data_IF_324740585132
#
_entry.id   IF_324740585132
#
_cell.length_a   1.000
_cell.length_b   1.000
_cell.length_c   1.000
_cell.angle_alpha   90.00
_cell.angle_beta   90.00
_cell.angle_gamma   90.00
#
_symmetry.space_group_name_H-M   'P 1'
#
loop_
_entity.id
_entity.type
_entity.pdbx_description
1 polymer ?
#
# COMPACT_ATOMS: atom_id res chain seq x y z
N UNK A 1 -1.61 -23.18 -5.23
CA UNK A 1 -1.91 -24.28 -5.17
C UNK A 1 -3.69 -24.33 -3.83
N UNK A 2 -4.95 -25.03 -4.16
CA UNK A 2 -5.94 -24.65 -3.20
C UNK A 2 -5.78 -25.70 -2.28
N UNK A 3 -6.22 -25.05 -1.12
CA UNK A 3 -6.17 -26.26 0.56
C UNK A 3 -7.73 -25.46 0.72
N UNK A 4 -8.02 -26.73 1.60
CA UNK A 4 -9.18 -27.07 2.28
C UNK A 4 -9.32 -26.74 3.61
N UNK A 5 -9.94 -26.34 4.20
CA UNK A 5 -9.85 -25.97 5.54
C UNK A 5 -11.25 -25.90 6.15
N UNK A 6 -11.23 -26.34 7.43
CA UNK A 6 -12.51 -26.30 8.14
C UNK A 6 -12.50 -25.31 9.44
N UNK A 7 -13.77 -24.26 9.01
CA UNK A 7 -14.24 -23.17 9.72
C UNK A 7 -13.95 -24.10 11.44
N UNK A 8 -13.61 -24.13 12.46
CA UNK A 8 -13.62 -24.61 13.60
C UNK A 8 -14.34 -23.75 14.58
N UNK A 9 -15.06 -24.05 15.63
CA UNK A 9 -15.63 -23.30 16.45
C UNK A 9 -14.54 -22.74 17.63
N UNK A 10 -14.95 -21.52 17.91
CA UNK A 10 -14.11 -20.87 19.15
C UNK A 10 -13.71 -21.86 20.80
N UNK A 11 -12.32 -21.74 20.38
CA UNK A 11 -12.31 -22.70 21.75
C UNK A 11 -11.58 -24.40 21.61
N UNK A 12 -12.63 -24.93 20.37
CA UNK A 12 -12.40 -26.32 20.23
C UNK A 12 -12.12 -27.00 18.88
N UNK A 13 -11.51 -28.03 19.10
CA UNK A 13 -11.41 -28.41 17.33
C UNK A 13 -12.19 -29.30 16.53
N UNK A 14 -13.33 -28.93 16.72
CA UNK A 14 -14.67 -29.59 15.77
C UNK A 14 -15.31 -28.03 15.01
N UNK A 15 -15.67 -28.82 13.74
CA UNK A 15 -16.13 -27.50 12.75
C UNK A 15 -17.81 -27.39 13.27
N UNK A 16 -17.52 -25.71 12.91
CA UNK A 16 -18.45 -24.90 13.24
C UNK A 16 -20.30 -25.03 13.09
N UNK A 17 -19.86 -25.96 11.27
CA UNK A 17 -21.43 -26.31 10.86
C UNK A 17 -21.10 -27.34 10.05
N UNK A 18 -22.34 -28.23 8.96
CA UNK A 18 -21.94 -29.49 8.01
C UNK A 18 -21.04 -28.26 7.11
N UNK A 19 -21.59 -27.30 6.82
CA UNK A 19 -20.88 -26.61 5.52
C UNK A 19 -19.47 -25.84 5.60
N UNK A 20 -18.68 -25.99 6.98
CA UNK A 20 -17.74 -24.96 7.30
C UNK A 20 -16.31 -26.05 6.73
N UNK A 21 -16.66 -26.14 5.54
CA UNK A 21 -15.14 -25.97 4.78
C UNK A 21 -15.03 -25.10 3.98
N UNK A 22 -14.10 -24.22 3.92
CA UNK A 22 -13.67 -23.77 2.78
C UNK A 22 -12.21 -23.59 2.36
N UNK A 23 -12.40 -23.31 0.54
CA UNK A 23 -11.27 -23.43 -0.04
C UNK A 23 -10.50 -22.23 -0.05
N UNK A 24 -9.00 -22.09 0.27
CA UNK A 24 -8.21 -20.96 0.26
C UNK A 24 -7.17 -21.28 -1.18
N UNK A 25 -6.94 -20.81 -1.93
CA UNK A 25 -5.41 -20.96 -2.77
C UNK A 25 -4.69 -20.20 -2.81
N UNK A 26 -3.59 -21.08 -2.28
CA UNK A 26 -2.26 -20.17 -1.83
C UNK A 26 -1.76 -20.33 -3.24
N UNK A 27 -0.55 -19.38 -2.66
CA UNK A 27 0.54 -19.52 -3.89
C UNK A 27 1.65 -19.65 -3.75
N UNK A 28 2.07 -20.72 -4.43
CA UNK A 28 3.30 -21.41 -4.50
C UNK A 28 4.41 -20.86 -4.89
N UNK A 29 5.73 -19.96 -4.71
CA UNK A 29 6.67 -19.37 -5.11
C UNK A 29 7.25 -20.31 -5.89
N UNK A 30 8.01 -20.29 -6.65
CA UNK A 30 9.12 -21.26 -7.69
C UNK A 30 10.38 -21.33 -6.67
N UNK A 31 10.83 -22.70 -6.39
CA UNK A 31 12.49 -22.59 -5.74
C UNK A 31 13.57 -21.14 -5.82
N UNK A 32 14.12 -20.70 -5.14
CA UNK A 32 14.52 -19.64 -5.68
C UNK A 32 13.77 -17.78 -5.27
N UNK A 33 12.62 -17.77 -5.91
CA UNK A 33 11.71 -16.58 -5.70
C UNK A 33 11.64 -16.44 -4.37
N UNK A 34 11.49 -14.92 -4.15
CA UNK A 34 10.94 -14.31 -2.84
C UNK A 34 9.83 -13.45 -3.01
N UNK A 35 9.34 -12.72 -1.74
CA UNK A 35 8.20 -11.61 -1.85
C UNK A 35 9.51 -10.34 -1.32
N UNK A 36 9.76 -9.38 -2.31
CA UNK A 36 10.51 -8.36 -1.86
C UNK A 36 9.73 -7.19 -1.32
N UNK A 37 10.18 -6.74 -0.14
CA UNK A 37 9.30 -5.53 0.24
C UNK A 37 10.85 -4.28 0.51
N UNK A 38 9.79 -3.04 0.49
CA UNK A 38 10.72 -1.90 1.40
C UNK A 38 10.09 -1.36 2.68
N UNK A 39 10.73 -1.27 3.51
CA UNK A 39 10.92 -0.92 4.61
C UNK A 39 11.60 0.42 4.89
N UNK A 40 11.10 1.47 5.68
CA UNK A 40 11.44 2.12 6.08
C UNK A 40 12.18 1.96 7.70
N UNK A 41 11.75 0.99 7.99
CA UNK A 41 12.42 0.34 9.43
C UNK A 41 13.68 -0.57 9.25
N UNK A 42 14.41 -0.89 9.67
CA UNK A 42 15.29 -2.44 9.86
C UNK A 42 14.41 -3.42 10.33
N UNK A 43 14.23 -4.66 9.89
CA UNK A 43 13.51 -5.42 10.66
C UNK A 43 14.67 -7.14 10.63
N UNK A 44 15.01 -7.29 11.77
CA UNK A 44 15.84 -7.78 12.10
C UNK A 44 15.76 -9.42 11.15
N UNK A 45 17.04 -10.00 11.01
CA UNK A 45 16.82 -11.40 9.80
C UNK A 45 16.28 -12.32 11.33
N UNK A 46 15.41 -13.01 10.53
CA UNK A 46 15.06 -14.38 11.34
C UNK A 46 13.48 -14.86 10.88
N UNK A 47 12.84 -15.88 11.39
CA UNK A 47 11.64 -16.53 11.83
C UNK A 47 10.33 -15.61 12.04
N UNK A 48 9.32 -15.52 11.17
CA UNK A 48 8.47 -14.86 11.69
C UNK A 48 7.21 -15.37 10.75
N UNK A 49 6.01 -15.18 12.02
CA UNK A 49 4.77 -15.36 11.39
C UNK A 49 3.71 -14.46 10.54
N UNK A 50 3.96 -14.89 9.23
CA UNK A 50 3.19 -13.87 8.36
C UNK A 50 1.66 -14.41 7.66
N UNK A 51 1.07 -13.37 7.29
CA UNK A 51 -0.11 -13.34 6.94
C UNK A 51 -1.62 -13.84 7.77
N UNK A 52 -2.45 -13.93 7.38
CA UNK A 52 -3.80 -14.45 9.07
C UNK A 52 -3.62 -15.77 8.70
N UNK A 53 -3.02 -16.49 8.49
CA UNK A 53 -3.22 -18.16 8.99
C UNK A 53 -1.88 -18.07 9.92
N UNK A 54 -1.11 -17.00 9.90
CA UNK A 54 0.65 -17.06 10.49
C UNK A 54 1.65 -18.18 10.03
N UNK A 55 1.41 -18.28 9.03
CA UNK A 55 2.28 -18.83 8.62
C UNK A 55 3.58 -18.77 8.55
N UNK A 56 4.59 -19.66 8.93
CA UNK A 56 6.35 -19.36 9.09
C UNK A 56 7.00 -18.75 8.13
N UNK A 57 7.85 -17.72 7.94
CA UNK A 57 8.67 -17.22 6.91
C UNK A 57 10.02 -16.83 7.22
N UNK A 58 10.90 -16.75 6.38
CA UNK A 58 12.21 -16.84 6.53
C UNK A 58 12.64 -14.85 6.05
N UNK A 59 12.41 -14.30 6.86
CA UNK A 59 13.16 -12.68 6.63
C UNK A 59 14.26 -12.65 6.29
N UNK A 60 14.76 -11.87 5.81
CA UNK A 60 16.22 -11.05 5.33
C UNK A 60 16.29 -9.72 5.15
N UNK A 61 16.92 -8.93 5.95
CA UNK A 61 17.07 -7.53 5.92
C UNK A 61 18.06 -7.07 4.44
N UNK A 62 18.30 -6.78 3.83
CA UNK A 62 19.27 -6.03 3.37
C UNK A 62 18.91 -4.59 2.84
N UNK A 63 20.45 -3.93 2.83
CA UNK A 63 20.65 -2.57 2.03
C UNK A 63 20.25 -2.41 0.71
N UNK A 64 19.13 -0.86 0.22
CA UNK A 64 18.78 -0.67 -0.68
C UNK A 64 19.35 -1.04 -1.58
N UNK A 65 19.67 -1.22 -2.68
CA UNK A 65 20.51 -1.24 -4.03
C UNK A 65 20.74 0.34 -4.21
N UNK A 66 22.15 0.66 -4.68
CA UNK A 66 22.39 2.17 -4.42
C UNK A 66 21.57 2.97 -5.53
N UNK A 67 21.53 2.02 -6.77
CA UNK A 67 20.14 3.09 -7.88
C UNK A 67 18.95 3.00 -7.55
N UNK A 68 18.28 2.09 -6.66
CA UNK A 68 16.91 2.56 -6.12
C UNK A 68 17.31 3.31 -4.77
N UNK A 69 18.39 3.16 -4.52
CA UNK A 69 18.60 4.76 -3.04
C UNK A 69 18.21 5.98 -3.70
N UNK A 70 18.81 5.97 -4.94
CA UNK A 70 19.06 7.55 -5.22
C UNK A 70 17.88 7.75 -6.06
N UNK A 71 17.06 6.99 -6.56
CA UNK A 71 15.55 7.04 -7.29
C UNK A 71 14.92 7.43 -6.83
N UNK A 72 14.90 6.82 -5.13
CA UNK A 72 13.96 7.37 -3.72
C UNK A 72 14.20 8.91 -3.58
N UNK A 73 15.45 9.12 -3.41
CA UNK A 73 15.95 10.49 -3.24
C UNK A 73 15.44 11.80 -4.53
N UNK A 74 15.85 11.05 -5.67
CA UNK A 74 15.43 12.26 -7.00
C UNK A 74 14.12 12.95 -6.55
N UNK A 75 14.30 13.92 -7.16
CA UNK A 75 13.19 15.67 -7.45
C UNK A 75 12.13 14.89 -8.33
N UNK A 76 11.00 15.02 -8.38
CA UNK A 76 9.76 14.20 -9.67
C UNK A 76 10.19 15.54 -10.66
N UNK A 77 10.78 15.61 -11.28
CA UNK A 77 10.83 17.36 -12.26
C UNK A 77 10.08 16.86 -13.72
N UNK A 78 10.36 15.51 -14.08
CA UNK A 78 9.73 15.09 -15.58
C UNK A 78 8.70 13.98 -14.92
N UNK A 79 8.41 13.53 -16.01
CA UNK A 79 7.62 12.00 -15.51
C UNK A 79 8.06 11.39 -14.92
N UNK A 80 7.33 10.48 -14.16
CA UNK A 80 7.31 9.74 -12.70
C UNK A 80 6.06 8.63 -12.75
N UNK A 81 6.80 7.69 -12.51
CA UNK A 81 5.31 6.60 -12.44
C UNK A 81 5.24 6.26 -10.49
N UNK A 82 3.78 5.66 -10.73
CA UNK A 82 3.46 5.32 -9.12
C UNK A 82 4.11 3.50 -9.43
N UNK A 83 5.12 3.19 -8.13
CA UNK A 83 5.34 2.03 -8.03
C UNK A 83 4.36 1.01 -7.36
N UNK A 84 3.39 1.94 -6.17
CA UNK A 84 2.78 1.17 -5.29
C UNK A 84 1.44 2.42 -5.65
N UNK A 85 0.33 1.57 -4.93
CA UNK A 85 -1.25 1.93 -5.93
C UNK A 85 -1.49 3.37 -4.75
N UNK A 86 -1.97 4.28 -5.95
CA UNK A 86 -2.55 5.64 -5.44
C UNK A 86 -3.97 5.74 -4.37
N UNK A 87 -3.53 5.95 -3.34
CA UNK A 87 -4.96 5.92 -2.53
C UNK A 87 -5.21 7.23 -2.26
N UNK A 88 -5.75 8.23 -3.08
CA UNK A 88 -6.60 9.33 -3.09
C UNK A 88 -7.67 9.30 -2.58
N UNK A 89 -8.46 8.74 -2.89
CA UNK A 89 -9.69 8.74 -3.38
C UNK A 89 -11.24 8.14 -2.11
N UNK A 90 -11.59 8.14 -2.22
CA UNK A 90 -13.14 8.00 -1.08
C UNK A 90 -13.57 6.46 -1.27
N UNK A 91 -14.83 6.16 -0.57
CA UNK A 91 -15.50 5.08 -1.17
C UNK A 91 -16.31 5.37 -2.03
N UNK A 92 -16.31 6.47 -2.42
CA UNK A 92 -17.66 6.86 -3.52
C UNK A 92 -17.05 7.68 -4.30
N UNK A 93 -15.92 8.16 -4.30
CA UNK A 93 -15.22 8.97 -4.88
C UNK A 93 -13.82 8.76 -4.92
N UNK A 94 -13.33 7.88 -6.51
CA UNK A 94 -11.79 7.95 -6.97
C UNK A 94 -11.46 9.22 -7.55
N UNK A 95 -10.33 8.89 -6.94
CA UNK A 95 -9.01 11.13 -7.51
C UNK A 95 -8.01 9.87 -8.25
N UNK A 96 -7.80 11.08 -8.68
CA UNK A 96 -6.49 10.31 -9.39
C UNK A 96 -5.21 11.21 -8.92
N UNK A 97 -5.71 11.95 -8.06
CA UNK A 97 -4.63 13.37 -7.49
C UNK A 97 -4.38 13.55 -6.17
N UNK A 98 -4.01 13.68 -5.27
CA UNK A 98 -4.24 14.16 -4.01
C UNK A 98 -4.82 15.40 -3.75
N UNK A 99 -5.93 15.32 -2.54
CA UNK A 99 -5.91 16.51 -1.82
C UNK A 99 -5.38 16.98 -0.75
N UNK A 100 -4.96 17.88 -0.47
CA UNK A 100 -4.41 18.70 0.70
C UNK A 100 -5.99 19.34 1.89
N UNK A 101 -5.97 18.48 2.75
CA UNK A 101 -7.20 18.26 3.47
C UNK A 101 -6.23 19.80 4.37
N UNK A 102 -5.15 19.64 4.56
CA UNK A 102 -4.97 20.83 5.55
C UNK A 102 -5.17 22.27 5.45
N UNK A 103 -5.49 22.43 4.01
CA UNK A 103 -5.77 23.97 3.69
C UNK A 103 -7.36 23.86 3.66
N UNK A 104 -7.94 25.31 3.78
CA UNK A 104 -9.22 25.84 4.20
C UNK A 104 -9.72 26.74 3.07
N UNK A 105 -10.36 26.50 2.11
CA UNK A 105 -11.17 25.17 1.34
C UNK A 105 -9.97 24.37 0.79
N UNK A 106 -9.84 23.04 1.06
CA UNK A 106 -8.79 22.09 0.81
C UNK A 106 -8.53 22.48 -0.82
N UNK A 107 -6.77 21.87 -1.35
CA UNK A 107 -6.13 22.28 -2.74
C UNK A 107 -6.13 20.88 -3.38
N UNK A 108 -5.66 21.26 -4.57
CA UNK A 108 -5.43 20.25 -5.18
C UNK A 108 -3.83 20.51 -5.60
N UNK A 109 -2.92 20.29 -4.78
CA UNK A 109 -1.47 20.44 -4.90
C UNK A 109 -0.88 20.10 -6.46
N UNK A 110 -0.98 19.01 -6.56
CA UNK A 110 -0.47 18.91 -7.91
C UNK A 110 -1.14 19.80 -9.27
N UNK A 111 -2.02 20.56 -9.25
CA UNK A 111 -2.71 21.46 -9.62
C UNK A 111 -2.40 22.48 -9.51
N UNK A 112 -1.27 23.12 -10.98
CA UNK A 112 -0.61 23.83 -11.04
C UNK A 112 -0.96 25.08 -11.98
N UNK A 113 -1.31 26.36 -11.21
CA UNK A 113 -2.16 27.35 -11.88
C UNK A 113 -3.41 27.17 -12.63
N UNK A 114 -4.11 26.37 -11.86
CA UNK A 114 -5.29 25.53 -12.31
C UNK A 114 -5.11 24.57 -13.01
N UNK A 115 -3.81 24.27 -13.84
CA UNK A 115 -3.78 22.79 -14.62
C UNK A 115 -3.29 21.91 -14.28
N UNK A 116 -4.61 20.78 -14.26
CA UNK A 116 -4.38 19.04 -13.76
C UNK A 116 -3.07 18.44 -14.30
N UNK A 117 -2.38 17.68 -13.65
CA UNK A 117 -1.55 17.15 -13.98
C UNK A 117 -1.72 16.19 -15.44
N UNK A 118 -0.31 15.78 -16.39
CA UNK A 118 -1.28 14.54 -17.27
C UNK A 118 -0.82 13.27 -16.43
N UNK A 119 -1.83 12.64 -16.81
CA UNK A 119 -2.08 11.74 -16.78
C UNK A 119 -2.23 9.81 -17.41
N UNK A 120 -1.33 9.05 -17.06
CA UNK A 120 -1.26 7.83 -18.01
C UNK A 120 -1.71 6.63 -16.90
N UNK A 121 -2.81 6.08 -17.28
CA UNK A 121 -3.52 5.34 -15.77
C UNK A 121 -4.54 4.23 -16.93
N UNK A 122 -4.82 3.18 -16.27
CA UNK A 122 -6.04 2.18 -16.21
C UNK A 122 -6.65 2.79 -15.47
N UNK A 123 -7.99 2.18 -15.51
CA UNK A 123 -9.48 2.07 -14.52
C UNK A 123 -8.85 2.18 -12.70
N UNK A 124 -9.51 2.44 -12.25
CA UNK A 124 -9.45 2.74 -10.96
C UNK A 124 -9.87 1.39 -10.43
N UNK A 125 -8.89 0.87 -9.58
CA UNK A 125 -9.46 -0.75 -9.05
C UNK A 125 -9.66 -0.03 -7.40
N UNK A 126 -10.69 -1.41 -6.79
CA UNK A 126 -11.17 -1.79 -5.79
C UNK A 126 -10.30 -1.94 -4.68
N UNK A 127 -9.89 -1.40 -3.44
CA UNK A 127 -8.97 -1.33 -2.59
C UNK A 127 -9.37 -1.21 -0.97
N UNK A 128 -8.66 -2.31 -0.12
CA UNK A 128 -8.97 -2.43 1.32
C UNK A 128 -7.82 -3.46 1.64
N UNK A 129 -7.73 -3.07 2.84
CA UNK A 129 -6.58 -3.84 3.54
C UNK A 129 -6.62 -3.85 4.97
N UNK A 130 -6.10 -4.89 6.16
CA UNK A 130 -6.25 -4.98 7.53
C UNK A 130 -5.50 -3.99 8.21
N UNK A 131 -6.35 -2.98 8.98
CA UNK A 131 -5.40 -1.92 9.88
C UNK A 131 -4.95 -2.30 10.47
N UNK A 132 -4.74 -3.66 11.34
CA UNK A 132 -4.25 -4.50 12.05
C UNK A 132 -5.04 -4.39 13.67
N UNK A 133 -4.23 -4.80 14.47
CA UNK A 133 -5.40 -5.47 15.57
C UNK A 133 -4.51 -3.66 16.69
N UNK A 134 -5.51 -2.74 17.25
CA UNK A 134 -5.12 -2.31 18.55
C UNK A 134 -5.26 -3.31 19.77
N UNK A 135 -4.13 -2.99 20.23
CA UNK A 135 -3.70 -3.90 21.78
C UNK A 135 -4.35 -3.55 22.43
N UNK A 136 -5.30 -2.24 22.59
CA UNK A 136 -6.03 -1.79 23.65
C UNK A 136 -7.63 -2.43 23.56
N UNK A 137 -7.97 -3.29 22.31
CA UNK A 137 -9.07 -3.93 22.78
C UNK A 137 -9.30 -5.03 22.98
N UNK A 138 -9.97 -5.38 23.60
CA UNK A 138 -10.14 -6.55 24.72
C UNK A 138 -11.03 -7.20 24.14
N UNK A 139 -12.15 -6.98 22.76
CA UNK A 139 -12.69 -7.77 22.14
C UNK A 139 -12.11 -8.43 20.74
N UNK A 140 -11.54 -9.92 20.73
CA UNK A 140 -11.03 -10.64 19.35
C UNK A 140 -11.48 -10.27 18.21
N UNK A 141 -12.93 -9.83 18.16
CA UNK A 141 -13.48 -9.60 16.63
C UNK A 141 -12.94 -8.16 16.44
N UNK A 142 -12.65 -7.27 17.03
CA UNK A 142 -12.16 -5.56 16.85
C UNK A 142 -11.43 -5.93 16.37
N UNK A 143 -10.19 -6.75 16.51
CA UNK A 143 -8.95 -6.87 16.32
C UNK A 143 -8.39 -7.43 15.12
N UNK A 144 -9.31 -7.31 14.23
CA UNK A 144 -9.23 -7.74 12.48
C UNK A 144 -10.21 -6.51 11.94
N UNK A 145 -9.75 -4.96 12.08
CA UNK A 145 -10.56 -3.77 11.41
C UNK A 145 -10.12 -4.23 9.67
N UNK A 146 -10.83 -3.87 9.43
CA UNK A 146 -10.37 -3.52 7.61
C UNK A 146 -10.63 -2.04 7.19
N UNK A 147 -9.96 -1.72 6.45
CA UNK A 147 -10.08 -0.41 5.87
C UNK A 147 -11.50 0.07 5.25
N UNK A 148 -12.30 1.38 5.36
CA UNK A 148 -12.83 1.48 4.18
C UNK A 148 -12.44 1.35 3.17
N UNK A 149 -13.45 0.78 1.75
CA UNK A 149 -13.35 0.32 0.55
C UNK A 149 -12.89 1.77 0.23
N UNK A 150 -12.31 1.89 -0.78
CA UNK A 150 -11.64 2.73 -1.44
C UNK A 150 -11.45 2.30 -3.36
N UNK A 151 -11.13 3.52 -4.01
CA UNK A 151 -10.77 3.47 -5.33
C UNK A 151 -9.38 4.26 -5.50
N UNK A 152 -8.12 2.94 -5.91
CA UNK A 152 -6.80 3.20 -5.96
C UNK A 152 -6.79 3.49 -7.33
N UNK A 153 -5.50 4.36 -7.45
CA UNK A 153 -5.11 4.27 -9.07
C UNK A 153 -3.93 3.56 -8.74
N UNK A 154 -3.91 2.68 -10.12
CA UNK A 154 -3.07 1.45 -10.10
C UNK A 154 -1.53 1.71 -9.93
N UNK A 155 -0.81 0.88 -9.41
CA UNK A 155 0.47 0.35 -9.53
C UNK A 155 1.20 0.97 -11.31
N UNK A 156 1.73 1.46 -11.63
CA UNK A 156 2.31 1.78 -13.14
C UNK A 156 1.75 2.99 -13.67
N UNK A 157 1.13 3.37 -13.12
CA UNK A 157 0.45 4.81 -13.33
C UNK A 157 0.96 6.31 -13.23
N UNK A 158 1.35 6.72 -14.74
CA UNK A 158 2.56 7.35 -15.19
C UNK A 158 2.23 9.32 -14.72
N UNK A 159 2.85 9.96 -14.44
CA UNK A 159 2.51 11.23 -14.00
C UNK A 159 3.06 12.22 -14.65
N UNK A 160 3.06 13.13 -14.98
CA UNK A 160 3.71 14.75 -14.97
C UNK A 160 2.85 15.96 -14.58
N UNK A 161 3.63 16.59 -13.56
CA UNK A 161 3.27 17.43 -12.85
C UNK A 161 3.76 18.70 -13.20
N UNK A 162 3.27 19.87 -13.97
CA UNK A 162 3.99 21.11 -13.89
C UNK A 162 5.07 21.72 -12.95
N UNK A 163 6.26 22.01 -13.04
CA UNK A 163 6.79 22.35 -12.40
C UNK A 163 7.80 21.58 -10.79
N UNK A 164 7.54 20.14 -11.49
CA UNK A 164 7.78 19.30 -10.81
C UNK A 164 7.12 18.84 -9.26
N UNK A 165 7.43 17.81 -8.67
CA UNK A 165 7.58 17.17 -6.88
C UNK A 165 8.82 16.90 -6.38
N UNK A 166 8.72 17.08 -5.08
CA UNK A 166 9.56 16.47 -4.27
C UNK A 166 9.94 15.26 -4.81
N UNK A 167 10.82 14.67 -3.99
CA UNK A 167 10.96 13.05 -3.70
C UNK A 167 9.54 12.24 -2.89
N UNK A 168 9.16 11.35 -3.34
CA UNK A 168 7.59 10.85 -2.64
C UNK A 168 7.68 10.83 -1.01
N UNK A 169 9.29 10.71 -0.41
CA UNK A 169 9.37 10.62 1.02
C UNK A 169 9.13 11.95 1.30
N UNK A 170 9.38 12.92 1.21
CA UNK A 170 8.81 14.39 1.73
C UNK A 170 7.35 14.56 1.15
N UNK A 171 6.71 13.92 0.45
CA UNK A 171 5.38 14.34 0.18
C UNK A 171 4.57 14.72 1.73
N UNK A 172 3.56 15.53 1.91
CA UNK A 172 3.01 16.10 3.05
C UNK A 172 1.63 14.18 3.01
N UNK A 173 1.86 14.33 4.81
CA UNK A 173 0.84 13.32 5.02
C UNK A 173 -0.68 13.70 4.59
N UNK A 174 -0.66 14.38 5.14
CA UNK A 174 -2.42 15.21 4.68
C UNK A 174 -3.14 14.94 3.07
N UNK A 175 -1.75 14.80 2.10
CA UNK A 175 -1.97 14.18 0.87
C UNK A 175 -2.98 12.74 1.06
N UNK A 176 -2.07 11.95 1.71
CA UNK A 176 -3.37 10.66 2.07
C UNK A 176 -3.82 10.44 2.86
N UNK A 177 -4.72 9.56 3.04
CA UNK A 177 -6.28 9.54 3.42
C UNK A 177 -5.64 8.61 4.80
N UNK A 178 -6.45 9.33 6.14
CA UNK A 178 -5.53 8.81 7.24
C UNK A 178 -7.23 7.61 7.87
N UNK A 179 -7.17 6.66 8.51
CA UNK A 179 -7.73 5.84 9.22
C UNK A 179 -6.72 5.32 10.66
N UNK A 180 -6.85 6.09 11.44
CA UNK A 180 -6.42 6.30 12.41
C UNK A 180 -4.88 6.67 12.25
N UNK A 181 -3.91 6.07 11.21
CA UNK A 181 -2.73 6.56 11.05
C UNK A 181 -2.19 6.54 9.19
N UNK A 182 -1.25 7.60 8.13
CA UNK A 182 -1.81 7.82 7.17
C UNK A 182 -1.14 6.91 6.77
N UNK A 183 -2.20 6.79 5.22
CA UNK A 183 -1.83 5.91 4.17
C UNK A 183 -0.26 5.87 3.63
N UNK A 184 -0.02 6.72 3.96
CA UNK A 184 1.61 6.81 3.38
C UNK A 184 2.58 6.19 4.06
N UNK A 185 1.91 5.63 5.42
CA UNK A 185 2.81 4.70 6.05
C UNK A 185 2.71 3.69 5.42
N UNK A 186 2.19 3.01 4.58
CA UNK A 186 1.85 1.49 4.32
C UNK A 186 2.55 1.83 2.57
N UNK A 187 3.17 2.67 2.59
CA UNK A 187 3.73 3.12 1.16
C UNK A 187 2.78 3.48 0.20
N UNK A 188 1.97 3.82 0.18
CA UNK A 188 0.75 3.87 -0.43
C UNK A 188 1.32 4.98 -1.51
N UNK A 189 1.09 5.10 -2.89
CA UNK A 189 1.44 5.67 -3.99
C UNK A 189 2.97 6.42 -4.10
N UNK A 190 3.62 5.44 -3.65
CA UNK A 190 4.99 5.63 -4.01
C UNK A 190 5.79 5.20 -5.72
N UNK A 191 6.32 6.84 -5.63
CA UNK A 191 6.80 7.52 -6.67
C UNK A 191 8.01 7.45 -7.15
N UNK A 192 8.26 7.14 -8.38
CA UNK A 192 9.92 7.21 -9.09
C UNK A 192 10.03 7.71 -9.90
N UNK A 193 10.82 8.52 -10.14
CA UNK A 193 11.33 9.27 -11.66
C UNK A 193 11.27 7.93 -12.71
N UNK A 194 10.77 8.44 -13.75
CA UNK A 194 10.97 7.51 -15.12
C UNK A 194 12.44 8.08 -15.87
N UNK A 195 12.57 8.83 -16.26
CA UNK A 195 14.40 9.53 -16.17
C UNK A 195 15.13 9.97 -15.55
N UNK A 196 16.22 8.98 -14.80
CA UNK A 196 17.40 9.71 -13.40
C UNK A 196 17.66 10.94 -14.05
N UNK A 197 17.63 11.89 -13.69
CA UNK A 197 18.41 13.06 -13.82
C UNK A 197 19.58 13.26 -14.48
N UNK A 198 19.37 13.63 -16.38
CA UNK A 198 20.76 13.34 -16.65
C UNK A 198 21.90 13.99 -15.25
N UNK A 199 23.21 13.37 -15.37
CA UNK A 199 24.16 14.09 -14.20
C UNK A 199 24.70 14.64 -15.38
#
# INVERSE_FOLDING_TARGET
MPHLHPRLRDGERVSAIDTALFLEYGIALNPGVCLAYLSSVEIPDGRYRFGGEGHLVELRCHPLPPLLQELLQQPLTGPFALITPGLWGGPRLSRRDPLDTSQQPATQPWHRHGVPPAILTERPRPWRHQLGASTEVSNPQQRRRLSRGRWAVPAGSCYRVEGGLQPWAEWPTCWFPKEGFSFKHYGTALALPLHPASA
#
